data_IF_847087938703
#
_entry.id   IF_847087938703
#
_cell.length_a   1.000
_cell.length_b   1.000
_cell.length_c   1.000
_cell.angle_alpha   90.00
_cell.angle_beta   90.00
_cell.angle_gamma   90.00
#
_symmetry.space_group_name_H-M   'P 1'
#
loop_
_entity.id
_entity.type
_entity.pdbx_description
1 polymer ?
#
# COMPACT_ATOMS: atom_id res chain seq x y z
N UNK A 1 17.11 -7.15 -9.40
CA UNK A 1 18.23 -6.68 -10.59
C UNK A 1 18.68 -7.74 -10.77
N UNK A 2 19.75 -8.00 -12.55
CA UNK A 2 20.38 -8.68 -12.92
C UNK A 2 21.23 -7.61 -13.57
N UNK A 3 22.85 -7.95 -13.04
CA UNK A 3 23.92 -7.24 -13.39
C UNK A 3 24.35 -8.99 -14.44
N UNK A 4 24.64 -8.51 -15.74
CA UNK A 4 25.15 -9.64 -16.82
C UNK A 4 26.40 -8.92 -17.45
N UNK A 5 27.70 -10.07 -17.19
CA UNK A 5 29.04 -9.23 -17.41
C UNK A 5 28.99 -9.74 -19.24
N UNK A 6 29.05 -9.29 -20.14
CA UNK A 6 29.83 -10.07 -21.56
C UNK A 6 31.34 -9.34 -21.57
N UNK A 7 31.99 -10.10 -21.85
CA UNK A 7 33.28 -9.82 -22.47
C UNK A 7 34.05 -8.66 -21.89
N UNK A 8 33.19 -7.72 -22.92
CA UNK A 8 33.90 -5.86 -22.74
C UNK A 8 32.70 -4.94 -21.60
N UNK A 9 31.34 -5.73 -21.56
CA UNK A 9 30.35 -4.58 -21.52
C UNK A 9 29.83 -5.05 -20.28
N UNK A 10 29.06 -4.54 -19.12
CA UNK A 10 28.55 -4.64 -17.88
C UNK A 10 26.96 -4.50 -18.47
N UNK A 11 26.13 -4.95 -18.39
CA UNK A 11 24.40 -5.14 -18.95
C UNK A 11 23.75 -4.83 -17.51
N UNK A 12 23.54 -3.81 -17.01
CA UNK A 12 22.09 -3.88 -15.78
C UNK A 12 21.12 -3.57 -16.11
N UNK A 13 20.42 -4.73 -16.01
CA UNK A 13 18.89 -4.80 -16.40
C UNK A 13 18.53 -4.56 -15.05
N UNK A 14 16.46 -3.86 -14.77
CA UNK A 14 16.21 -4.16 -13.68
C UNK A 14 15.00 -5.01 -14.12
N UNK A 15 14.96 -5.96 -13.12
CA UNK A 15 13.95 -7.23 -13.33
C UNK A 15 12.87 -6.19 -13.04
N UNK A 16 11.59 -7.12 -13.99
CA UNK A 16 10.30 -6.61 -14.00
C UNK A 16 9.74 -7.25 -13.19
N UNK A 17 8.98 -6.45 -12.10
CA UNK A 17 8.16 -6.95 -10.68
C UNK A 17 6.64 -7.65 -11.25
N UNK A 18 6.45 -8.91 -11.56
CA UNK A 18 5.29 -9.17 -12.10
C UNK A 18 4.60 -10.27 -11.19
N UNK A 19 3.37 -9.77 -10.59
CA UNK A 19 2.47 -10.87 -9.75
C UNK A 19 1.68 -11.14 -10.67
N UNK A 20 1.74 -12.96 -10.67
CA UNK A 20 1.05 -13.51 -11.20
C UNK A 20 -0.08 -14.47 -10.25
N UNK A 21 -1.71 -14.18 -10.52
CA UNK A 21 -2.52 -14.96 -9.78
C UNK A 21 -3.43 -16.00 -10.23
N UNK A 22 -3.81 -17.02 -9.83
CA UNK A 22 -4.65 -17.63 -10.28
C UNK A 22 -6.01 -17.59 -10.10
N UNK A 23 -6.73 -16.70 -10.93
CA UNK A 23 -8.62 -16.48 -10.78
C UNK A 23 -8.97 -17.70 -11.37
N UNK A 24 -10.13 -18.11 -10.86
CA UNK A 24 -11.30 -18.95 -11.49
C UNK A 24 -10.22 -20.08 -12.52
N UNK A 25 -9.23 -20.44 -12.50
CA UNK A 25 -8.34 -21.31 -13.08
C UNK A 25 -7.49 -20.70 -14.28
N UNK A 26 -7.45 -19.55 -14.44
CA UNK A 26 -7.06 -18.67 -15.47
C UNK A 26 -5.89 -17.85 -14.29
N UNK A 27 -4.87 -17.89 -14.82
CA UNK A 27 -3.50 -17.24 -14.60
C UNK A 27 -3.73 -15.69 -15.12
N UNK A 28 -3.68 -14.99 -14.20
CA UNK A 28 -3.71 -13.67 -14.42
C UNK A 28 -2.09 -12.82 -14.26
N UNK A 29 -1.88 -12.22 -15.08
CA UNK A 29 -0.43 -11.41 -14.54
C UNK A 29 -0.49 -9.74 -14.86
N UNK A 30 -0.34 -9.17 -13.95
CA UNK A 30 -0.09 -8.06 -13.52
C UNK A 30 1.21 -7.30 -13.43
N UNK A 31 1.59 -6.96 -14.73
CA UNK A 31 3.17 -5.85 -14.25
C UNK A 31 3.55 -4.88 -14.83
N UNK A 32 4.70 -4.52 -14.32
CA UNK A 32 5.41 -3.50 -14.35
C UNK A 32 5.65 -2.10 -13.65
N UNK A 33 4.58 -1.47 -12.71
CA UNK A 33 4.85 -0.37 -12.15
C UNK A 33 3.93 -0.95 -10.57
N UNK A 34 5.27 -0.43 -9.92
CA UNK A 34 5.43 -0.21 -8.19
C UNK A 34 4.01 -0.42 -7.78
N UNK A 35 3.19 1.00 -7.96
CA UNK A 35 1.77 1.45 -7.53
C UNK A 35 0.86 0.65 -7.72
N UNK A 36 0.65 -0.18 -9.03
CA UNK A 36 0.04 -1.41 -9.12
C UNK A 36 0.35 -2.79 -8.00
N UNK A 37 1.77 -3.24 -7.91
CA UNK A 37 1.71 -3.98 -7.49
C UNK A 37 1.49 -3.84 -5.63
N UNK A 38 2.03 -2.80 -4.92
CA UNK A 38 1.63 -2.28 -3.82
C UNK A 38 0.00 -2.54 -3.48
N UNK A 39 -0.70 -2.10 -4.41
CA UNK A 39 -2.46 -2.13 -4.50
C UNK A 39 -2.84 -3.33 -4.37
N UNK A 40 -2.09 -4.95 -5.49
CA UNK A 40 -2.67 -6.20 -5.39
C UNK A 40 -2.06 -6.30 -4.64
N UNK A 41 -1.26 -5.88 -3.50
CA UNK A 41 -0.38 -6.81 -2.25
C UNK A 41 -1.54 -6.25 -1.19
N UNK A 42 -1.43 -5.41 -1.08
CA UNK A 42 -2.69 -5.05 -0.14
C UNK A 42 -4.39 -5.78 -0.45
N UNK A 43 -4.58 -5.79 -1.68
CA UNK A 43 -5.71 -6.20 -1.56
C UNK A 43 -5.53 -7.96 -1.63
N UNK A 44 -4.84 -8.81 -2.41
CA UNK A 44 -4.29 -10.16 -2.07
C UNK A 44 -4.30 -10.21 -0.29
N UNK A 45 -3.24 -9.37 0.15
CA UNK A 45 -3.35 -9.64 1.96
C UNK A 45 -4.97 -9.33 2.29
N UNK A 46 -5.37 -8.44 2.27
CA UNK A 46 -7.21 -8.24 2.69
C UNK A 46 -6.87 -7.17 3.95
N UNK A 47 -5.60 -6.31 4.03
CA UNK A 47 -4.93 -5.34 5.13
C UNK A 47 -4.75 -4.28 4.16
N UNK A 48 -4.88 -3.29 5.16
CA UNK A 48 -5.06 -1.78 4.89
C UNK A 48 -2.91 -1.43 4.79
N UNK A 49 -2.65 -0.39 3.51
CA UNK A 49 -1.59 -0.09 3.95
C UNK A 49 -1.19 0.49 4.99
N UNK A 50 -1.65 0.81 5.88
CA UNK A 50 -1.47 1.75 7.41
C UNK A 50 -1.32 0.43 8.09
N UNK A 51 -2.18 -0.47 8.45
CA UNK A 51 -1.78 -1.84 8.99
C UNK A 51 -0.62 -2.61 8.40
N UNK A 52 -0.32 -2.74 7.57
CA UNK A 52 1.08 -3.38 7.06
C UNK A 52 2.45 -2.61 7.61
N UNK A 53 1.81 -1.06 7.45
CA UNK A 53 3.20 -0.21 7.86
C UNK A 53 3.09 0.02 9.50
N UNK A 54 2.47 0.21 10.00
CA UNK A 54 2.18 0.37 11.54
C UNK A 54 2.28 -0.44 12.37
N UNK A 55 1.43 -1.47 12.04
CA UNK A 55 1.37 -3.15 13.10
C UNK A 55 2.26 -4.16 12.63
N UNK A 56 2.22 -4.99 11.17
CA UNK A 56 2.78 -5.55 10.90
C UNK A 56 4.55 -5.58 10.83
N UNK A 57 4.70 -4.76 10.25
CA UNK A 57 6.19 -4.45 9.17
C UNK A 57 6.32 -3.10 9.77
N UNK A 58 6.40 -2.80 11.47
CA UNK A 58 6.47 -1.52 11.59
C UNK A 58 7.98 -1.53 11.62
N UNK A 59 8.47 -0.33 10.90
CA UNK A 59 10.36 -0.11 11.72
C UNK A 59 10.19 0.09 13.08
N UNK A 60 11.83 -0.70 13.62
CA UNK A 60 11.92 -1.01 14.51
C UNK A 60 12.36 0.34 15.43
N UNK A 61 12.60 1.72 14.58
CA UNK A 61 12.89 2.53 15.38
C UNK A 61 11.36 3.48 15.70
N UNK A 62 10.55 3.11 14.84
CA UNK A 62 8.70 3.12 14.84
C UNK A 62 8.09 2.33 16.07
N UNK A 63 8.66 1.56 16.36
CA UNK A 63 7.51 0.36 17.45
C UNK A 63 7.15 1.16 18.21
N UNK A 64 7.71 2.00 19.08
CA UNK A 64 7.00 3.12 20.17
C UNK A 64 6.48 3.55 20.06
N UNK A 65 5.63 4.15 18.78
CA UNK A 65 4.79 5.03 18.38
C UNK A 65 3.43 5.16 18.89
N UNK A 66 2.70 4.19 19.41
CA UNK A 66 1.76 4.43 19.91
C UNK A 66 1.83 4.76 21.44
N UNK A 67 3.00 5.04 22.09
CA UNK A 67 3.51 5.92 23.26
C UNK A 67 4.11 7.29 22.67
N UNK A 68 4.21 7.48 21.40
CA UNK A 68 4.06 8.93 20.78
C UNK A 68 3.01 10.09 21.31
N UNK A 69 3.75 11.63 21.19
CA UNK A 69 2.93 12.71 21.45
C UNK A 69 1.32 12.21 20.92
N UNK A 70 0.57 13.15 21.48
CA UNK A 70 -0.80 12.91 20.99
C UNK A 70 -1.15 13.40 18.93
N UNK A 71 -0.68 14.35 18.48
CA UNK A 71 -0.72 14.17 16.92
C UNK A 71 -0.49 13.35 16.19
N UNK A 72 1.12 12.95 16.75
CA UNK A 72 1.49 11.52 15.60
C UNK A 72 0.78 10.46 16.11
N UNK A 73 0.33 9.97 17.01
CA UNK A 73 -0.70 9.17 17.28
C UNK A 73 -1.77 8.86 17.14
N UNK A 74 -2.41 10.16 17.05
CA UNK A 74 -3.83 10.07 16.20
C UNK A 74 -3.72 10.27 15.07
N UNK A 75 -2.96 10.48 14.16
CA UNK A 75 -2.69 10.53 12.75
C UNK A 75 -2.17 8.90 12.30
N UNK A 76 -1.57 8.07 13.04
CA UNK A 76 -1.08 6.56 12.69
C UNK A 76 -2.71 6.51 13.24
N UNK A 77 -3.35 5.90 14.14
CA UNK A 77 -5.21 5.83 14.23
C UNK A 77 -5.74 6.23 12.91
N UNK A 78 -6.07 7.36 12.35
CA UNK A 78 -7.05 7.72 11.41
C UNK A 78 -6.62 7.15 10.07
N UNK A 79 -4.90 7.23 10.03
CA UNK A 79 -4.64 6.20 8.81
C UNK A 79 -4.95 4.58 9.37
N UNK A 80 -5.06 3.81 10.22
CA UNK A 80 -5.03 2.59 10.31
C UNK A 80 -6.69 2.13 10.45
N UNK A 81 -7.38 3.21 10.92
CA UNK A 81 -8.82 3.23 10.96
C UNK A 81 -9.87 3.79 9.76
N UNK A 82 -8.91 4.72 8.94
CA UNK A 82 -9.29 5.06 7.74
C UNK A 82 -10.62 5.99 8.09
N UNK A 83 -10.23 6.70 9.00
CA UNK A 83 -11.18 7.46 9.77
C UNK A 83 -11.62 8.61 8.60
N UNK A 84 -11.00 9.01 7.76
CA UNK A 84 -10.64 10.47 6.95
C UNK A 84 -11.94 10.30 5.36
N UNK A 85 -11.82 8.68 5.15
CA UNK A 85 -12.99 8.33 4.22
C UNK A 85 -14.10 8.83 4.76
N UNK A 86 -14.85 8.07 5.88
CA UNK A 86 -15.62 7.54 5.93
C UNK A 86 -16.02 9.71 6.47
N UNK A 87 -15.10 10.63 6.86
CA UNK A 87 -15.39 11.65 7.39
C UNK A 87 -16.03 12.45 5.70
N UNK A 88 -15.21 12.41 5.12
CA UNK A 88 -15.26 13.13 3.91
C UNK A 88 -16.65 12.17 3.23
N UNK A 89 -17.17 11.40 3.27
CA UNK A 89 -18.46 10.23 2.53
C UNK A 89 -19.68 11.16 3.52
N UNK A 90 -19.36 11.45 4.67
CA UNK A 90 -20.34 11.93 5.67
C UNK A 90 -20.55 13.59 5.15
N UNK A 91 -19.37 14.04 4.80
CA UNK A 91 -19.53 15.39 4.11
C UNK A 91 -20.44 15.78 2.97
N UNK A 92 -20.03 14.74 1.85
CA UNK A 92 -20.60 14.78 0.82
C UNK A 92 -21.91 14.08 0.93
N UNK A 93 -22.41 13.67 1.56
CA UNK A 93 -24.17 12.88 1.99
C UNK A 93 -24.42 14.20 2.20
N UNK A 94 -24.08 15.31 3.17
CA UNK A 94 -24.85 16.19 3.97
C UNK A 94 -24.65 17.59 3.06
N UNK A 95 -23.88 17.66 1.99
CA UNK A 95 -24.06 18.41 1.05
C UNK A 95 -25.34 18.30 -0.48
N UNK A 96 -24.88 16.75 -0.94
CA UNK A 96 -26.54 16.37 -1.44
C UNK A 96 -27.61 16.48 -0.69
N UNK A 97 -27.89 16.66 0.41
CA UNK A 97 -29.22 16.73 1.09
C UNK A 97 -29.33 18.51 1.17
N UNK A 98 -28.11 19.67 0.94
CA UNK A 98 -28.54 20.88 0.77
C UNK A 98 -28.88 20.94 -0.18
N UNK A 99 -28.29 20.56 -1.21
CA UNK A 99 -28.96 20.89 -2.54
C UNK A 99 -30.00 20.23 -3.22
N UNK A 100 -30.78 19.52 -2.37
CA UNK A 100 -32.29 18.80 -2.76
C UNK A 100 -33.17 19.89 -1.55
#
# INVERSE_FOLDING_TARGET
MVCTQKSKKTEFKTLEGVITRTKHGEKVSLSSKCAEIDREMISSLGVSKAVLNNVIFCHQEDSNWPLSEGKALKQKFDEIFSATRYIKALETLRQVRQTQ
#
